data_IF_857998828418
#
_entry.id   IF_857998828418
#
_cell.length_a   1.000
_cell.length_b   1.000
_cell.length_c   1.000
_cell.angle_alpha   90.00
_cell.angle_beta   90.00
_cell.angle_gamma   90.00
#
_symmetry.space_group_name_H-M   'P 1'
#
loop_
_entity.id
_entity.type
_entity.pdbx_description
1 polymer ?
#
# COMPACT_ATOMS: atom_id res chain seq x y z
N UNK A 1 -28.25 59.51 -28.11
CA UNK A 1 -27.18 58.33 -28.36
C UNK A 1 -27.30 57.52 -28.72
N UNK A 2 -28.40 56.30 -29.49
CA UNK A 2 -28.03 56.61 -31.00
C UNK A 2 -26.49 55.51 -31.22
N UNK A 3 -26.86 54.15 -31.15
CA UNK A 3 -26.33 53.60 -31.67
C UNK A 3 -25.94 51.87 -31.60
N UNK A 4 -27.10 51.13 -31.67
CA UNK A 4 -26.37 49.89 -31.41
C UNK A 4 -28.02 49.07 -32.21
N UNK A 5 -29.11 49.56 -33.36
CA UNK A 5 -29.69 48.72 -33.67
C UNK A 5 -29.62 49.09 -35.30
N UNK A 6 -28.55 48.33 -36.10
CA UNK A 6 -28.48 48.71 -37.37
C UNK A 6 -27.13 47.75 -38.21
N UNK A 7 -27.46 46.67 -37.40
CA UNK A 7 -26.52 45.56 -38.64
C UNK A 7 -27.35 44.24 -38.79
N UNK A 8 -28.52 44.48 -38.77
CA UNK A 8 -29.60 43.17 -39.02
C UNK A 8 -30.13 43.58 -40.23
N UNK A 9 -30.07 45.05 -41.45
CA UNK A 9 -31.22 45.29 -41.87
C UNK A 9 -29.97 45.28 -43.53
N UNK A 10 -28.99 44.66 -44.19
CA UNK A 10 -28.95 44.54 -45.30
C UNK A 10 -28.13 43.53 -45.75
N UNK A 11 -29.69 42.12 -45.84
CA UNK A 11 -30.10 41.29 -46.37
C UNK A 11 -30.41 41.06 -47.40
N UNK A 12 -31.34 41.96 -47.49
CA UNK A 12 -32.79 42.27 -48.87
C UNK A 12 -32.73 42.77 -49.64
N UNK A 13 -31.21 42.77 -50.51
CA UNK A 13 -30.94 43.58 -51.87
C UNK A 13 -30.68 43.54 -53.02
N UNK A 14 -30.36 41.75 -53.22
CA UNK A 14 -29.73 41.87 -54.46
C UNK A 14 -29.97 40.34 -54.63
N UNK A 15 -31.41 40.19 -55.58
CA UNK A 15 -31.45 38.98 -56.22
C UNK A 15 -30.81 39.58 -57.52
N UNK A 16 -30.22 39.03 -57.98
CA UNK A 16 -29.29 39.13 -59.30
C UNK A 16 -29.22 37.62 -59.23
N UNK A 17 -29.53 37.41 -60.40
CA UNK A 17 -29.01 35.84 -61.00
C UNK A 17 -27.75 35.57 -60.91
N UNK A 18 -27.60 34.62 -60.28
CA UNK A 18 -26.21 33.79 -60.40
C UNK A 18 -26.27 33.03 -62.09
N UNK A 19 -25.17 33.21 -62.65
CA UNK A 19 -25.20 33.00 -64.23
C UNK A 19 -25.61 31.47 -64.01
N UNK A 20 -26.33 31.61 -64.88
CA UNK A 20 -26.97 29.86 -65.04
C UNK A 20 -25.77 29.54 -65.98
N UNK A 21 -25.50 28.19 -64.38
CA UNK A 21 -24.45 27.19 -64.01
C UNK A 21 -25.02 26.10 -65.05
N UNK A 22 -24.63 25.96 -66.92
CA UNK A 22 -25.12 25.07 -67.18
C UNK A 22 -25.12 24.01 -66.40
N UNK A 23 -25.84 22.60 -66.82
CA UNK A 23 -25.63 21.27 -66.52
C UNK A 23 -24.54 21.04 -65.63
N UNK A 24 -24.46 21.41 -64.50
CA UNK A 24 -23.23 21.19 -62.91
C UNK A 24 -24.00 19.59 -63.05
N UNK A 25 -22.73 19.07 -63.94
CA UNK A 25 -22.28 17.48 -63.34
C UNK A 25 -22.30 17.26 -62.11
N UNK A 26 -23.14 16.10 -61.35
CA UNK A 26 -22.96 15.51 -59.98
C UNK A 26 -21.75 15.27 -59.58
N UNK A 27 -21.12 15.82 -58.41
CA UNK A 27 -19.35 15.34 -57.92
C UNK A 27 -19.57 13.55 -57.99
N UNK A 28 -20.53 12.98 -57.69
CA UNK A 28 -20.62 11.59 -58.10
C UNK A 28 -19.85 11.30 -59.81
N UNK A 29 -20.67 11.42 -60.63
CA UNK A 29 -20.74 11.49 -61.93
C UNK A 29 -19.23 11.55 -62.36
N UNK A 30 -19.11 13.33 -61.88
CA UNK A 30 -17.40 13.66 -62.18
C UNK A 30 -16.30 12.85 -61.38
N UNK A 31 -15.78 12.15 -60.71
CA UNK A 31 -15.05 11.41 -59.51
C UNK A 31 -15.58 10.12 -60.38
N UNK A 32 -16.53 9.66 -61.06
CA UNK A 32 -16.57 8.37 -61.61
C UNK A 32 -16.31 7.99 -63.05
N UNK A 33 -16.44 9.53 -63.76
CA UNK A 33 -15.95 9.87 -65.22
C UNK A 33 -14.54 10.66 -65.55
N UNK A 34 -14.51 11.55 -65.77
CA UNK A 34 -13.73 12.26 -66.30
C UNK A 34 -11.90 12.37 -65.19
N UNK A 35 -12.40 12.30 -63.57
CA UNK A 35 -11.57 12.79 -62.69
C UNK A 35 -11.45 11.10 -62.04
N UNK A 36 -11.87 10.11 -62.44
CA UNK A 36 -11.81 8.38 -61.78
C UNK A 36 -10.01 8.63 -61.09
N UNK A 37 -9.14 8.47 -62.15
CA UNK A 37 -8.35 8.32 -61.78
C UNK A 37 -7.19 8.81 -61.12
N UNK A 38 -7.58 10.32 -61.14
CA UNK A 38 -6.90 11.06 -60.43
C UNK A 38 -7.21 11.67 -59.03
N UNK A 39 -8.58 11.41 -58.93
CA UNK A 39 -9.25 11.17 -57.70
C UNK A 39 -8.55 9.72 -56.78
N UNK A 40 -9.00 8.75 -57.56
CA UNK A 40 -8.09 7.01 -57.14
C UNK A 40 -7.16 7.46 -57.01
N UNK A 41 -5.84 7.96 -57.51
CA UNK A 41 -4.77 8.37 -57.22
C UNK A 41 -4.87 9.14 -55.85
N UNK A 42 -5.19 10.34 -55.76
CA UNK A 42 -5.45 10.91 -54.62
C UNK A 42 -5.70 10.82 -53.20
N UNK A 43 -6.86 9.57 -53.47
CA UNK A 43 -7.50 8.63 -52.56
C UNK A 43 -6.46 7.43 -51.49
N UNK A 44 -5.82 6.67 -52.75
CA UNK A 44 -4.57 5.98 -52.48
C UNK A 44 -3.43 6.41 -51.73
N UNK A 45 -3.04 8.19 -51.74
CA UNK A 45 -1.78 8.59 -51.60
C UNK A 45 -2.44 8.92 -50.45
N UNK A 46 -3.14 9.29 -49.65
CA UNK A 46 -3.84 9.99 -48.10
C UNK A 46 -3.72 8.75 -47.46
N UNK A 47 -4.44 7.40 -48.31
CA UNK A 47 -4.79 5.93 -47.20
C UNK A 47 -3.75 5.49 -47.04
N UNK A 48 -2.29 5.26 -47.58
CA UNK A 48 -0.72 5.13 -47.66
C UNK A 48 -0.08 6.05 -46.69
N UNK A 49 -0.26 7.11 -46.46
CA UNK A 49 0.24 8.29 -46.20
C UNK A 49 -0.55 7.84 -44.71
N UNK A 50 -1.65 7.59 -44.00
CA UNK A 50 -2.31 7.19 -43.06
C UNK A 50 -2.22 5.97 -42.11
N UNK A 51 -2.29 4.99 -43.42
CA UNK A 51 -1.32 3.35 -43.55
C UNK A 51 -0.11 3.48 -42.34
N UNK A 52 0.67 4.12 -43.64
CA UNK A 52 2.29 4.45 -43.09
C UNK A 52 2.61 5.34 -41.88
N UNK A 53 1.67 6.14 -41.09
CA UNK A 53 1.98 7.07 -40.12
C UNK A 53 1.42 6.16 -39.32
N UNK A 54 0.25 5.10 -39.09
CA UNK A 54 -0.23 4.29 -38.28
C UNK A 54 0.25 3.31 -37.85
N UNK A 55 1.21 2.30 -39.10
CA UNK A 55 2.58 1.26 -38.63
C UNK A 55 3.25 1.70 -37.98
N UNK A 56 3.76 3.38 -38.14
CA UNK A 56 4.90 4.12 -37.68
C UNK A 56 4.53 4.21 -36.00
N UNK A 57 3.65 5.02 -36.30
CA UNK A 57 3.17 4.84 -34.37
C UNK A 57 3.02 3.55 -33.57
N UNK A 58 2.01 2.67 -34.38
CA UNK A 58 2.02 1.15 -33.52
C UNK A 58 3.69 0.79 -33.73
N UNK A 59 4.35 0.94 -34.31
CA UNK A 59 6.07 0.08 -33.88
C UNK A 59 6.67 0.62 -32.74
N UNK A 60 6.56 2.22 -32.85
CA UNK A 60 7.20 3.42 -31.93
C UNK A 60 6.22 2.55 -30.40
N UNK A 61 5.27 2.66 -30.38
CA UNK A 61 4.75 2.16 -29.16
C UNK A 61 5.01 0.56 -28.54
N UNK A 62 4.91 -0.60 -29.71
CA UNK A 62 5.44 -1.26 -29.81
C UNK A 62 7.26 -1.67 -28.80
N UNK A 63 7.83 -0.68 -29.56
CA UNK A 63 9.05 -0.76 -29.29
C UNK A 63 9.63 -0.22 -27.66
N UNK A 64 8.15 0.87 -27.20
CA UNK A 64 8.46 1.77 -25.76
C UNK A 64 7.96 1.04 -24.43
N UNK A 65 6.67 -0.12 -25.41
CA UNK A 65 6.63 -1.25 -24.39
C UNK A 65 7.88 -2.44 -23.94
N UNK A 66 7.81 -2.65 -24.82
CA UNK A 66 9.08 -3.66 -24.98
C UNK A 66 10.50 -3.19 -23.92
N UNK A 67 10.76 -1.75 -24.00
CA UNK A 67 11.44 -1.31 -23.17
C UNK A 67 10.97 -1.28 -21.84
N UNK A 68 10.17 -0.68 -21.55
CA UNK A 68 9.74 -0.52 -20.12
C UNK A 68 9.50 -1.91 -19.59
N UNK A 69 8.79 -3.25 -19.85
CA UNK A 69 8.96 -4.14 -19.94
C UNK A 69 10.18 -4.90 -19.16
N UNK A 70 11.23 -4.50 -20.42
CA UNK A 70 12.60 -4.83 -20.26
C UNK A 70 13.38 -4.10 -19.02
N UNK A 71 13.02 -2.90 -18.48
CA UNK A 71 13.25 -2.06 -17.45
C UNK A 71 12.49 -2.52 -16.22
N UNK A 72 11.40 -3.33 -16.11
CA UNK A 72 10.76 -3.13 -15.11
C UNK A 72 11.11 -4.83 -14.58
N UNK A 73 11.45 -6.20 -16.06
CA UNK A 73 11.98 -7.02 -15.84
C UNK A 73 13.82 -6.86 -15.18
N UNK A 74 14.27 -5.99 -15.49
CA UNK A 74 15.97 -5.93 -14.68
C UNK A 74 15.54 -5.40 -13.29
N UNK A 75 14.45 -4.44 -12.93
CA UNK A 75 14.16 -4.07 -11.59
C UNK A 75 13.82 -5.17 -11.03
N UNK A 76 12.64 -5.72 -11.36
CA UNK A 76 12.86 -7.25 -10.59
C UNK A 76 13.37 -8.32 -10.40
N UNK A 77 14.20 -8.28 -11.03
CA UNK A 77 15.33 -8.83 -10.97
C UNK A 77 15.95 -9.09 -10.19
N UNK A 78 16.47 -7.49 -10.10
CA UNK A 78 17.65 -6.69 -8.81
C UNK A 78 17.40 -6.99 -7.17
N UNK A 79 15.63 -6.90 -7.54
CA UNK A 79 14.92 -6.89 -6.00
C UNK A 79 15.26 -8.30 -5.53
N UNK A 80 14.84 -9.49 -6.46
CA UNK A 80 15.34 -11.05 -5.80
C UNK A 80 16.88 -10.89 -5.88
N UNK A 81 17.74 -10.56 -6.54
CA UNK A 81 18.71 -10.18 -5.81
C UNK A 81 19.29 -9.82 -4.90
N UNK A 82 18.49 -8.27 -4.27
CA UNK A 82 19.13 -7.83 -3.26
C UNK A 82 18.04 -9.08 -2.24
N UNK A 83 17.26 -9.75 -1.68
CA UNK A 83 16.62 -10.66 -1.22
C UNK A 83 17.46 -11.88 -0.98
N UNK A 84 18.00 -12.58 -2.03
CA UNK A 84 19.08 -13.08 -2.04
C UNK A 84 19.83 -12.73 -1.12
N UNK A 85 20.81 -11.81 -1.14
CA UNK A 85 21.82 -11.34 -0.44
C UNK A 85 21.75 -10.73 1.23
N UNK A 86 20.01 -10.79 1.24
CA UNK A 86 19.41 -10.06 2.87
C UNK A 86 19.11 -11.51 3.49
N UNK A 87 19.06 -12.61 2.75
CA UNK A 87 18.56 -13.93 3.66
C UNK A 87 19.29 -14.33 4.41
N UNK A 88 20.48 -14.24 4.61
CA UNK A 88 21.69 -13.97 5.66
C UNK A 88 20.81 -13.60 7.13
N UNK A 89 20.94 -12.25 6.55
CA UNK A 89 19.98 -11.57 7.95
C UNK A 89 18.60 -11.67 8.31
N UNK A 90 17.82 -12.19 7.26
CA UNK A 90 16.55 -12.67 7.64
C UNK A 90 16.48 -13.72 8.12
N UNK A 91 17.40 -14.79 7.92
CA UNK A 91 17.23 -16.15 8.95
C UNK A 91 18.29 -16.03 10.54
N UNK A 92 18.85 -15.08 11.01
CA UNK A 92 19.28 -14.74 11.77
C UNK A 92 18.07 -14.32 12.55
N UNK A 93 17.06 -13.58 12.49
CA UNK A 93 15.77 -13.07 13.02
C UNK A 93 14.87 -14.08 13.19
N UNK A 94 14.35 -14.77 11.99
CA UNK A 94 13.43 -15.88 11.55
C UNK A 94 14.05 -17.24 10.59
N UNK A 95 14.92 -17.81 12.10
CA UNK A 95 15.34 -19.01 11.45
C UNK A 95 14.40 -20.24 10.52
N UNK A 96 13.06 -20.10 10.42
CA UNK A 96 12.08 -20.58 9.53
C UNK A 96 12.40 -20.27 7.74
N UNK A 97 13.29 -18.85 7.49
CA UNK A 97 12.73 -17.95 6.61
C UNK A 97 14.15 -18.80 5.49
N UNK A 98 13.32 -18.82 4.24
CA UNK A 98 13.50 -19.48 3.26
C UNK A 98 12.86 -18.54 1.98
N UNK A 99 13.81 -17.91 1.44
CA UNK A 99 13.13 -16.99 0.17
C UNK A 99 12.73 -17.83 -1.01
N UNK A 100 13.18 -18.86 -1.36
CA UNK A 100 12.50 -19.71 -2.21
C UNK A 100 10.94 -19.87 -2.45
N UNK A 101 11.03 -20.65 -1.13
CA UNK A 101 9.27 -21.00 -0.22
C UNK A 101 9.07 -20.01 -0.89
N UNK A 102 9.20 -18.78 0.13
CA UNK A 102 8.23 -17.10 0.28
C UNK A 102 8.42 -16.30 -1.32
N UNK A 103 9.27 -17.01 -2.14
CA UNK A 103 8.68 -16.07 -3.75
C UNK A 103 7.96 -17.03 -4.52
N UNK A 104 7.43 -18.16 -4.30
CA UNK A 104 6.18 -19.24 -4.14
C UNK A 104 5.19 -18.52 -4.00
N UNK A 105 5.03 -18.39 -2.51
CA UNK A 105 3.76 -17.02 -2.42
C UNK A 105 3.21 -15.84 -2.99
N UNK A 106 2.29 -15.93 -3.44
CA UNK A 106 2.10 -14.85 -4.12
C UNK A 106 1.79 -13.21 -3.24
N UNK A 107 1.54 -13.51 -2.28
CA UNK A 107 1.63 -12.38 -1.10
C UNK A 107 2.82 -11.98 -0.82
N UNK A 108 3.81 -12.39 -0.66
CA UNK A 108 5.20 -12.02 -0.58
C UNK A 108 5.89 -11.59 -2.05
N UNK A 109 5.85 -12.68 -2.66
CA UNK A 109 6.42 -12.17 -4.19
C UNK A 109 6.17 -11.19 -4.42
N UNK A 110 4.71 -10.49 -4.53
CA UNK A 110 3.70 -9.10 -4.77
C UNK A 110 4.47 -8.17 -3.95
N UNK A 111 4.71 -8.69 -3.19
CA UNK A 111 5.46 -7.73 -2.07
C UNK A 111 6.65 -6.99 -2.30
N UNK A 112 7.63 -7.83 -2.43
CA UNK A 112 8.82 -7.67 -2.65
C UNK A 112 8.94 -7.17 -4.49
N UNK A 113 8.42 -8.17 -5.17
CA UNK A 113 8.31 -7.21 -6.79
C UNK A 113 7.26 -5.41 -6.82
N UNK A 114 6.84 -5.14 -5.62
CA UNK A 114 6.39 -3.92 -5.64
C UNK A 114 7.69 -3.21 -4.77
N UNK A 115 8.34 -3.94 -4.16
CA UNK A 115 9.96 -2.70 -3.61
C UNK A 115 9.72 -2.83 -2.63
N UNK A 116 8.69 -3.50 -1.47
CA UNK A 116 8.74 -3.47 0.19
C UNK A 116 9.95 -4.36 0.36
N UNK A 117 10.37 -3.93 1.38
CA UNK A 117 11.68 -4.82 2.24
C UNK A 117 12.06 -6.00 2.53
N UNK A 118 12.44 -7.15 2.03
CA UNK A 118 12.11 -8.35 2.64
C UNK A 118 11.89 -8.71 4.12
N UNK A 119 11.75 -8.12 4.82
CA UNK A 119 11.91 -8.46 6.43
C UNK A 119 10.14 -7.94 6.89
N UNK A 120 10.50 -6.52 6.13
CA UNK A 120 8.86 -5.98 5.93
C UNK A 120 7.89 -7.04 5.62
N UNK A 121 8.31 -7.55 3.95
CA UNK A 121 7.24 -8.24 3.89
C UNK A 121 7.19 -9.57 4.08
N UNK A 122 8.13 -10.42 4.51
CA UNK A 122 8.07 -11.33 5.55
C UNK A 122 7.24 -11.29 6.93
N UNK A 123 7.21 -10.34 7.54
CA UNK A 123 6.26 -10.08 8.72
C UNK A 123 4.87 -9.50 8.53
N UNK A 124 4.93 -8.99 7.33
CA UNK A 124 3.26 -9.15 7.03
C UNK A 124 2.52 -10.14 6.23
N UNK A 125 3.32 -11.23 6.19
CA UNK A 125 2.68 -12.45 5.48
C UNK A 125 2.47 -13.22 7.01
N UNK A 126 3.84 -13.52 7.30
CA UNK A 126 3.48 -14.05 8.42
C UNK A 126 3.46 -13.19 10.18
N UNK A 127 3.37 -12.54 10.07
CA UNK A 127 3.29 -11.37 11.45
C UNK A 127 1.91 -12.06 12.58
N UNK A 128 1.42 -13.48 12.44
CA UNK A 128 0.25 -13.39 13.30
C UNK A 128 0.98 -15.01 13.66
N UNK A 129 1.24 -15.34 12.82
CA UNK A 129 2.27 -16.75 12.83
C UNK A 129 3.43 -16.10 14.09
N UNK A 130 4.06 -15.18 14.19
CA UNK A 130 5.45 -14.89 14.77
C UNK A 130 4.93 -14.08 16.16
N UNK A 131 3.42 -13.49 15.82
CA UNK A 131 3.06 -13.07 17.53
C UNK A 131 2.93 -14.39 18.22
N UNK A 132 1.89 -15.29 17.58
CA UNK A 132 1.37 -16.36 18.48
C UNK A 132 2.68 -17.05 18.72
N UNK A 133 3.67 -17.85 18.26
CA UNK A 133 5.21 -17.92 18.59
C UNK A 133 5.74 -17.19 19.92
N UNK A 134 5.50 -16.10 19.78
CA UNK A 134 5.83 -14.99 20.76
C UNK A 134 5.52 -15.19 22.49
N UNK A 135 3.55 -15.70 22.01
CA UNK A 135 3.19 -15.42 23.05
C UNK A 135 3.27 -16.55 23.98
N UNK A 136 3.29 -17.97 22.97
CA UNK A 136 3.71 -19.10 23.38
C UNK A 136 4.78 -19.38 24.03
N UNK A 137 5.40 -18.77 23.59
CA UNK A 137 7.19 -18.70 24.19
C UNK A 137 7.43 -18.13 25.62
N UNK A 138 6.35 -16.11 25.44
CA UNK A 138 6.20 -15.92 26.64
C UNK A 138 5.56 -16.60 28.25
N UNK A 139 4.35 -17.03 27.64
CA UNK A 139 3.50 -18.14 28.54
C UNK A 139 4.16 -19.00 29.24
N UNK A 140 5.23 -19.73 28.26
CA UNK A 140 5.96 -20.86 28.85
C UNK A 140 6.74 -20.52 29.83
N UNK A 141 7.72 -19.56 29.59
CA UNK A 141 8.65 -18.71 31.08
C UNK A 141 7.77 -18.48 31.83
N UNK A 142 6.75 -17.46 31.54
CA UNK A 142 6.05 -16.87 32.93
C UNK A 142 5.75 -18.87 33.93
N UNK A 143 5.14 -19.10 33.00
CA UNK A 143 4.85 -21.43 33.62
C UNK A 143 5.81 -21.37 34.28
N UNK A 144 7.27 -21.39 33.95
CA UNK A 144 8.92 -21.95 34.42
C UNK A 144 8.72 -21.23 35.55
N UNK A 145 8.66 -19.99 35.56
CA UNK A 145 9.29 -19.22 36.38
C UNK A 145 8.08 -19.63 37.80
N UNK A 146 6.96 -19.82 37.69
CA UNK A 146 6.06 -19.86 38.95
C UNK A 146 6.45 -21.32 39.29
N UNK A 147 6.74 -22.18 38.49
CA UNK A 147 6.93 -23.71 38.90
C UNK A 147 8.46 -23.82 39.78
N UNK A 148 9.23 -22.93 38.89
CA UNK A 148 10.63 -22.58 39.68
C UNK A 148 10.35 -21.90 40.82
N UNK A 149 9.61 -21.09 41.26
CA UNK A 149 9.32 -20.37 42.46
C UNK A 149 8.43 -21.06 43.34
N UNK A 150 7.81 -22.07 42.90
CA UNK A 150 6.88 -23.18 43.64
C UNK A 150 8.24 -24.34 44.27
N UNK A 151 8.74 -24.85 42.92
CA UNK A 151 10.36 -25.78 44.16
C UNK A 151 11.02 -25.35 44.69
N UNK A 152 11.30 -23.90 44.51
CA UNK A 152 12.62 -23.17 45.30
C UNK A 152 12.11 -22.88 46.66
N UNK A 153 11.01 -22.27 46.39
CA UNK A 153 9.84 -21.69 47.90
C UNK A 153 9.43 -22.72 48.66
N UNK A 154 9.56 -24.32 47.74
CA UNK A 154 9.40 -25.10 49.21
C UNK A 154 11.11 -25.62 49.92
N UNK A 155 11.79 -25.09 49.41
CA UNK A 155 13.68 -25.45 50.14
C UNK A 155 13.40 -24.45 50.98
N UNK A 156 13.23 -23.01 51.03
CA UNK A 156 13.46 -22.21 51.88
C UNK A 156 12.59 -20.95 51.90
N UNK A 157 12.11 -20.59 52.90
CA UNK A 157 11.33 -20.42 54.14
C UNK A 157 11.05 -21.08 55.04
N UNK A 158 11.85 -20.74 56.32
CA UNK A 158 12.14 -20.22 57.73
C UNK A 158 13.41 -20.00 58.23
N UNK A 159 13.88 -18.92 57.52
CA UNK A 159 15.32 -18.02 58.06
C UNK A 159 15.10 -16.86 58.17
N UNK A 160 13.65 -15.74 58.30
CA UNK A 160 13.80 -14.36 58.67
C UNK A 160 12.81 -13.70 59.67
N UNK A 161 12.93 -14.11 60.58
CA UNK A 161 12.43 -13.37 61.81
C UNK A 161 13.05 -11.37 61.61
N UNK A 162 12.15 -10.67 60.97
CA UNK A 162 12.76 -9.62 60.56
C UNK A 162 11.51 -8.86 59.90
N UNK A 163 10.50 -8.49 60.82
CA UNK A 163 9.47 -7.66 60.68
C UNK A 163 9.60 -6.18 60.51
N UNK A 164 10.18 -5.60 59.25
CA UNK A 164 9.55 -3.85 59.74
C UNK A 164 9.15 -3.41 58.09
N UNK A 165 8.09 -3.97 58.09
CA UNK A 165 7.39 -2.85 56.61
C UNK A 165 6.83 -1.50 57.43
N UNK A 166 7.74 -0.65 57.66
CA UNK A 166 7.25 0.74 58.05
C UNK A 166 6.34 1.76 56.85
N UNK A 167 5.39 1.39 56.97
CA UNK A 167 4.14 2.21 55.55
C UNK A 167 3.80 3.19 56.18
N UNK A 168 4.12 4.62 55.44
CA UNK A 168 3.79 5.91 55.08
C UNK A 168 2.61 6.21 55.70
N UNK A 169 2.80 7.92 56.30
CA UNK A 169 1.83 8.14 57.18
C UNK A 169 0.56 8.57 56.04
N UNK A 170 -0.49 8.42 56.87
CA UNK A 170 -2.04 8.52 56.19
C UNK A 170 -2.67 9.54 57.19
N UNK A 171 -3.19 10.30 56.75
CA UNK A 171 -3.91 11.69 57.35
C UNK A 171 -5.18 11.34 57.85
N UNK A 172 -4.81 11.22 59.61
CA UNK A 172 -6.63 10.47 60.19
C UNK A 172 -7.52 11.22 59.79
N UNK A 173 -7.81 12.20 59.10
CA UNK A 173 -9.50 12.78 58.58
C UNK A 173 -9.86 12.10 57.37
N UNK A 174 -8.99 11.11 56.56
CA UNK A 174 -9.29 10.45 55.07
C UNK A 174 -9.71 9.13 55.81
N UNK A 175 -9.56 8.48 56.96
CA UNK A 175 -10.10 7.00 56.66
C UNK A 175 -11.59 6.80 56.88
N UNK A 176 -11.39 5.36 56.16
CA UNK A 176 -12.80 4.97 56.34
C UNK A 176 -13.09 4.08 57.16
N UNK A 177 -14.19 3.76 57.42
CA UNK A 177 -14.55 2.51 58.27
C UNK A 177 -14.08 1.51 58.29
N UNK A 178 -13.34 1.25 56.65
CA UNK A 178 -12.95 -0.41 56.65
C UNK A 178 -10.99 0.16 57.30
N UNK A 179 -10.65 1.17 56.93
CA UNK A 179 -9.43 1.49 57.32
C UNK A 179 -9.09 1.85 58.38
N UNK A 180 -10.71 1.92 59.32
CA UNK A 180 -10.43 2.10 60.84
C UNK A 180 -10.91 0.36 61.51
N UNK A 181 -10.85 -0.67 60.85
CA UNK A 181 -11.28 -1.96 61.33
C UNK A 181 -9.64 -2.44 61.18
N UNK A 182 -9.23 -2.54 60.12
CA UNK A 182 -7.63 -3.21 59.85
C UNK A 182 -7.04 -2.34 60.86
N UNK A 183 -7.07 -1.20 60.97
CA UNK A 183 -6.06 -0.53 62.23
C UNK A 183 -6.16 -0.87 63.45
N UNK A 184 -7.49 -1.14 63.80
CA UNK A 184 -8.25 -1.45 65.17
C UNK A 184 -7.58 -3.27 65.70
N UNK A 185 -7.46 -4.34 64.19
CA UNK A 185 -7.19 -5.44 64.00
C UNK A 185 -5.41 -5.45 64.53
N UNK A 186 -4.66 -4.63 64.01
CA UNK A 186 -3.10 -4.39 63.86
C UNK A 186 -2.94 -4.02 65.31
N UNK A 187 -3.53 -2.71 65.97
CA UNK A 187 -3.49 -2.40 67.04
C UNK A 187 -4.00 -3.68 68.27
N UNK A 188 -4.44 -4.34 67.70
CA UNK A 188 -4.74 -5.42 68.79
C UNK A 188 -3.57 -6.80 68.86
N UNK A 189 -3.09 -7.02 67.76
CA UNK A 189 -1.74 -7.48 67.41
C UNK A 189 -0.28 -6.82 67.63
N UNK A 190 -0.70 -6.10 68.66
CA UNK A 190 0.11 -5.23 68.99
C UNK A 190 1.06 -4.02 68.61
N UNK A 191 0.62 -3.89 67.11
CA UNK A 191 1.53 -2.54 66.60
C UNK A 191 1.07 -1.43 66.70
N UNK A 192 2.00 -0.74 67.18
CA UNK A 192 1.95 0.80 67.16
C UNK A 192 1.73 2.04 66.02
N UNK A 193 1.17 2.03 65.97
CA UNK A 193 0.58 3.27 64.88
C UNK A 193 0.64 4.72 65.43
N UNK A 194 1.71 5.31 64.49
CA UNK A 194 2.00 6.50 64.47
C UNK A 194 1.17 7.34 63.60
N UNK A 195 0.18 8.64 63.76
CA UNK A 195 -0.10 9.10 62.73
C UNK A 195 0.59 10.44 62.73
#
# INVERSE_FOLDING_TARGET
MEMEENQAQLCEASGDTAPDAGEQEDFESLIRGRYKEEFDAKVRKILDGRLRGMRQENQRLKEQKEKLEGVRKAEAAERIDRLRRQEGELRRLYPDFDWQKEMRSERFGRLILAGVEPRTAYETVHGRELMEKAMHYAAGRTRRQVAGSLASGMSRVAENGGRSIAVTASDPRGLTSEDLADIRRRVLDGEKIRF
#
